data_IF_982390471186
#
_entry.id   IF_982390471186
#
_cell.length_a   1.000
_cell.length_b   1.000
_cell.length_c   1.000
_cell.angle_alpha   90.00
_cell.angle_beta   90.00
_cell.angle_gamma   90.00
#
_symmetry.space_group_name_H-M   'P 1'
#
loop_
_entity.id
_entity.type
_entity.pdbx_description
1 polymer ?
#
# COMPACT_ATOMS: atom_id res chain seq x y z
N UNK A 1 59.65 -71.80 36.51
CA UNK A 1 59.15 -73.01 35.75
C UNK A 1 57.46 -72.95 35.75
N UNK A 2 57.03 -73.54 34.93
CA UNK A 2 55.39 -74.32 34.17
C UNK A 2 54.14 -73.10 34.95
N UNK A 3 53.84 -72.37 33.39
CA UNK A 3 53.07 -73.00 32.44
C UNK A 3 51.82 -73.07 33.16
N UNK A 4 50.55 -72.89 31.75
CA UNK A 4 48.92 -73.20 31.87
C UNK A 4 47.97 -72.41 32.59
N UNK A 5 47.15 -71.83 31.89
CA UNK A 5 45.62 -72.07 30.89
C UNK A 5 44.50 -72.88 31.87
N UNK A 6 43.51 -72.36 31.55
CA UNK A 6 42.51 -71.46 30.54
C UNK A 6 41.29 -71.20 31.23
N UNK A 7 40.01 -70.24 30.74
CA UNK A 7 38.92 -70.56 30.62
C UNK A 7 37.58 -71.57 30.90
N UNK A 8 37.18 -71.42 31.88
CA UNK A 8 35.53 -71.17 30.75
C UNK A 8 34.08 -70.37 31.93
N UNK A 9 34.01 -69.57 31.27
CA UNK A 9 32.12 -69.33 31.47
C UNK A 9 31.17 -69.94 32.44
N UNK A 10 30.26 -68.83 32.90
CA UNK A 10 29.25 -69.23 33.83
C UNK A 10 28.17 -67.92 33.92
N UNK A 11 26.86 -68.01 33.13
CA UNK A 11 25.88 -67.40 32.58
C UNK A 11 25.22 -66.00 33.34
N UNK A 12 24.82 -64.81 33.12
CA UNK A 12 24.34 -64.23 34.05
C UNK A 12 23.57 -63.91 33.36
N UNK A 13 21.89 -64.10 33.59
CA UNK A 13 20.51 -64.41 33.55
C UNK A 13 20.13 -62.50 32.50
N UNK A 14 18.89 -62.69 31.71
CA UNK A 14 18.40 -61.53 31.06
C UNK A 14 17.40 -61.00 32.32
N UNK A 15 17.54 -59.71 32.31
CA UNK A 15 16.19 -58.78 32.91
C UNK A 15 16.04 -58.29 31.42
N UNK A 16 14.70 -58.55 30.91
CA UNK A 16 14.07 -57.63 30.35
C UNK A 16 13.72 -56.35 30.92
N UNK A 17 14.25 -55.10 30.35
CA UNK A 17 13.60 -54.05 30.76
C UNK A 17 13.22 -53.43 29.33
N UNK A 18 11.76 -53.63 29.43
CA UNK A 18 10.91 -52.67 28.12
C UNK A 18 11.43 -51.55 28.11
N UNK A 19 11.89 -50.70 27.36
CA UNK A 19 12.52 -49.06 26.62
C UNK A 19 10.60 -49.00 26.43
N UNK A 20 10.15 -48.52 26.47
CA UNK A 20 8.73 -47.47 26.22
C UNK A 20 9.46 -46.13 24.90
N UNK A 21 9.10 -46.63 23.92
CA UNK A 21 9.15 -45.65 23.04
C UNK A 21 8.41 -44.54 23.33
N UNK A 22 8.78 -43.66 23.65
CA UNK A 22 8.27 -41.90 23.48
C UNK A 22 8.63 -41.30 22.41
N UNK A 23 7.54 -41.25 21.53
CA UNK A 23 7.81 -40.17 20.46
C UNK A 23 7.78 -38.93 20.97
N UNK A 24 9.39 -38.79 21.20
CA UNK A 24 9.84 -37.27 20.80
C UNK A 24 9.34 -36.63 19.50
N UNK A 25 8.53 -36.38 19.13
CA UNK A 25 7.91 -35.37 18.40
C UNK A 25 8.77 -34.70 17.86
N UNK A 26 9.63 -33.99 17.16
CA UNK A 26 10.95 -32.70 16.70
C UNK A 26 9.53 -31.53 16.95
N UNK A 27 10.22 -30.95 17.96
CA UNK A 27 8.93 -29.04 17.95
C UNK A 27 8.91 -29.08 16.62
N UNK A 28 7.71 -28.78 16.41
CA UNK A 28 7.59 -28.00 15.02
C UNK A 28 8.19 -27.05 14.67
N UNK A 29 8.80 -26.83 13.50
CA UNK A 29 9.15 -25.38 12.92
C UNK A 29 8.15 -23.96 13.64
N UNK A 30 8.88 -23.45 14.10
CA UNK A 30 8.28 -21.73 14.38
C UNK A 30 7.52 -21.45 13.64
N UNK A 31 5.80 -21.26 13.68
CA UNK A 31 5.00 -20.92 12.71
C UNK A 31 5.85 -19.61 11.83
N UNK A 32 5.64 -19.31 10.66
CA UNK A 32 6.17 -18.32 10.00
C UNK A 32 5.87 -16.98 10.24
N UNK A 33 7.29 -16.03 10.96
CA UNK A 33 7.08 -14.76 11.39
C UNK A 33 6.34 -13.66 10.22
N UNK A 34 5.54 -13.42 10.21
CA UNK A 34 5.16 -12.16 9.10
C UNK A 34 5.51 -10.79 9.58
N UNK A 35 6.15 -9.72 8.97
CA UNK A 35 6.85 -8.31 9.11
C UNK A 35 5.68 -7.38 8.41
N UNK A 36 4.66 -6.57 9.14
CA UNK A 36 3.85 -5.35 8.60
C UNK A 36 5.09 -4.65 7.84
N UNK A 37 4.49 -3.77 6.58
CA UNK A 37 5.13 -3.21 5.69
C UNK A 37 3.87 -2.65 5.62
N UNK A 38 4.28 -1.22 5.79
CA UNK A 38 3.15 -0.12 5.49
C UNK A 38 2.89 0.74 4.18
N UNK A 39 2.00 0.74 3.41
CA UNK A 39 2.05 0.54 2.07
C UNK A 39 1.20 2.66 1.99
N UNK A 40 1.85 3.22 3.37
CA UNK A 40 1.77 4.40 2.97
C UNK A 40 2.86 5.29 3.74
N UNK A 41 3.24 6.45 3.98
CA UNK A 41 4.36 7.41 4.80
C UNK A 41 3.52 8.46 5.84
N UNK A 42 2.69 9.12 4.94
CA UNK A 42 2.02 10.41 5.66
C UNK A 42 0.84 9.87 6.32
N UNK A 43 1.08 9.59 7.86
CA UNK A 43 0.48 9.96 9.19
C UNK A 43 0.02 11.13 9.74
N UNK A 44 -1.03 11.84 10.05
CA UNK A 44 -1.38 13.17 10.69
C UNK A 44 -2.35 13.32 11.67
N UNK A 45 -1.35 13.69 12.80
CA UNK A 45 -2.41 13.87 14.40
C UNK A 45 -3.23 15.12 13.85
N UNK A 46 -4.52 14.16 14.38
CA UNK A 46 -5.86 15.38 14.29
C UNK A 46 -7.31 15.13 14.32
N UNK A 47 -7.94 15.41 14.31
CA UNK A 47 -9.48 15.12 14.80
C UNK A 47 -10.27 14.39 13.46
N UNK A 48 -9.10 14.46 12.67
CA UNK A 48 -9.42 13.41 11.71
C UNK A 48 -9.21 12.36 11.37
N UNK A 49 -9.47 11.35 11.41
CA UNK A 49 -8.97 9.95 11.27
C UNK A 49 -8.16 9.60 9.74
N UNK A 50 -7.17 8.87 9.82
CA UNK A 50 -5.78 8.19 8.84
C UNK A 50 -6.94 7.08 8.77
N UNK A 51 -6.57 6.89 7.19
CA UNK A 51 -6.50 4.81 6.58
C UNK A 51 -5.15 4.66 6.81
N UNK A 52 -5.08 3.53 6.98
CA UNK A 52 -3.77 3.06 7.43
C UNK A 52 -3.43 1.49 6.74
N UNK A 53 -2.86 1.73 5.58
CA UNK A 53 -2.79 0.50 4.86
C UNK A 53 -1.60 -0.18 4.85
N UNK A 54 -1.80 -1.34 5.03
CA UNK A 54 -0.18 -2.46 5.21
C UNK A 54 -0.01 -3.87 4.77
N UNK A 55 0.68 -4.31 4.26
CA UNK A 55 0.89 -5.45 3.97
C UNK A 55 1.26 -6.12 5.04
N UNK A 56 1.38 -7.77 5.33
CA UNK A 56 2.43 -8.70 6.15
C UNK A 56 3.16 -10.03 5.32
N UNK A 57 4.38 -9.79 5.15
CA UNK A 57 4.93 -10.94 4.44
C UNK A 57 6.10 -11.34 5.02
N UNK A 58 6.32 -12.64 4.79
CA UNK A 58 6.91 -13.54 5.24
C UNK A 58 8.63 -13.36 4.91
N UNK A 59 9.45 -14.28 5.31
CA UNK A 59 11.21 -14.16 4.93
C UNK A 59 11.52 -14.53 4.05
N UNK A 60 10.19 -15.43 3.19
CA UNK A 60 10.44 -15.96 2.09
C UNK A 60 10.00 -14.85 0.52
N UNK A 61 9.49 -13.98 1.33
CA UNK A 61 8.53 -12.70 0.55
C UNK A 61 7.05 -13.19 0.26
N UNK A 62 6.35 -14.26 0.79
CA UNK A 62 4.85 -14.40 0.28
C UNK A 62 4.43 -13.90 1.66
N UNK A 63 2.89 -12.84 0.74
CA UNK A 63 2.32 -12.18 1.18
C UNK A 63 1.16 -13.04 2.18
N UNK A 64 0.97 -12.70 3.51
CA UNK A 64 -0.77 -13.15 3.93
C UNK A 64 -1.43 -12.55 3.74
N UNK A 65 -2.35 -13.01 2.41
CA UNK A 65 -3.73 -12.31 2.39
C UNK A 65 -4.65 -12.87 3.28
N UNK A 66 -5.85 -12.25 2.80
CA UNK A 66 -7.23 -12.84 3.26
C UNK A 66 -7.18 -13.33 4.21
N UNK A 67 -6.48 -12.94 5.79
CA UNK A 67 -6.95 -13.08 7.26
C UNK A 67 -7.32 -12.11 7.87
N UNK A 68 -8.02 -12.97 8.75
CA UNK A 68 -8.99 -12.35 10.04
C UNK A 68 -7.79 -11.11 10.77
N UNK A 69 -7.37 -10.19 10.49
CA UNK A 69 -7.03 -8.89 10.66
C UNK A 69 -6.96 -7.65 11.76
N UNK A 70 -6.38 -8.22 12.78
CA UNK A 70 -6.73 -6.58 13.68
C UNK A 70 -5.24 -5.93 13.96
N UNK A 71 -5.38 -4.73 14.23
CA UNK A 71 -3.91 -3.84 14.47
C UNK A 71 -4.39 -2.90 15.88
N UNK A 72 -3.49 -3.19 16.78
CA UNK A 72 -3.23 -2.15 18.01
C UNK A 72 -2.01 -1.54 17.67
N UNK A 73 -2.68 -0.35 18.28
CA UNK A 73 -1.96 1.10 17.73
C UNK A 73 -1.20 1.77 19.80
N UNK A 74 0.18 1.83 19.40
CA UNK A 74 0.73 2.39 20.15
C UNK A 74 1.26 4.12 20.50
N UNK A 75 1.24 4.86 20.90
CA UNK A 75 2.29 5.81 21.16
C UNK A 75 3.45 5.43 21.57
N UNK A 76 4.51 5.65 20.97
CA UNK A 76 5.86 5.35 21.68
C UNK A 76 7.15 6.50 22.14
N UNK A 77 7.40 6.51 23.66
CA UNK A 77 8.42 7.04 24.24
C UNK A 77 9.61 6.56 24.55
N UNK A 78 10.80 6.99 24.10
CA UNK A 78 11.49 5.84 24.45
C UNK A 78 11.84 4.26 24.64
N UNK A 79 11.73 3.98 25.52
CA UNK A 79 11.22 2.38 25.88
C UNK A 79 9.85 2.00 26.41
N UNK A 80 8.86 2.89 26.61
CA UNK A 80 7.84 3.12 26.84
C UNK A 80 6.54 2.84 26.11
N UNK A 81 5.78 2.19 25.63
CA UNK A 81 5.00 2.31 25.01
C UNK A 81 3.32 2.33 25.76
N UNK A 82 2.20 3.04 25.17
CA UNK A 82 1.65 3.12 25.74
C UNK A 82 -0.30 2.83 24.75
N UNK A 83 -0.83 1.56 25.20
CA UNK A 83 -1.79 1.33 24.18
C UNK A 83 -2.76 2.27 23.85
N UNK A 84 -3.05 2.39 22.15
CA UNK A 84 -4.49 3.70 21.96
C UNK A 84 -5.51 3.35 21.64
N UNK A 85 -5.55 2.53 20.86
CA UNK A 85 -6.77 1.69 20.11
C UNK A 85 -6.29 0.52 19.40
N UNK A 86 -7.54 -0.36 19.40
CA UNK A 86 -7.27 -1.41 18.68
C UNK A 86 -8.18 -1.25 17.32
N UNK A 87 -8.39 -1.79 15.85
CA UNK A 87 -9.23 -1.46 15.48
C UNK A 87 -8.87 -2.95 14.06
N UNK A 88 -10.07 -3.25 13.42
CA UNK A 88 -9.89 -4.19 12.54
C UNK A 88 -9.78 -3.28 10.87
N UNK A 89 -9.20 -4.51 10.53
CA UNK A 89 -8.29 -4.29 8.79
C UNK A 89 -9.04 -4.98 8.06
N UNK A 90 -9.44 -4.41 6.96
CA UNK A 90 -10.28 -5.04 5.92
C UNK A 90 -9.03 -5.80 4.65
N UNK A 91 -9.23 -6.48 4.03
CA UNK A 91 -8.83 -7.16 3.33
C UNK A 91 -9.33 -6.34 2.00
N UNK A 92 -8.41 -5.24 1.32
CA UNK A 92 -8.79 -4.89 -0.37
C UNK A 92 -8.67 -5.77 -1.22
N UNK A 93 -9.14 -6.03 -2.53
CA UNK A 93 -8.41 -6.79 -3.27
C UNK A 93 -8.69 -5.68 -4.60
N UNK A 94 -7.41 -5.38 -5.14
CA UNK A 94 -7.05 -4.88 -6.54
C UNK A 94 -7.00 -5.72 -7.59
N UNK A 95 -7.76 -4.96 -7.79
CA UNK A 95 -8.63 -6.13 -9.50
C UNK A 95 -7.73 -5.84 -10.85
N UNK A 96 -7.17 -6.58 -11.43
CA UNK A 96 -7.06 -6.03 -12.94
C UNK A 96 -5.18 -5.84 -12.73
N UNK A 97 -4.69 -6.17 -12.03
CA UNK A 97 -3.00 -6.16 -12.50
C UNK A 97 -2.88 -6.87 -13.79
N UNK A 98 -2.55 -5.95 -14.70
CA UNK A 98 -2.72 -6.32 -15.75
C UNK A 98 -1.42 -6.39 -16.51
N UNK A 99 -0.96 -7.75 -16.71
CA UNK A 99 0.47 -8.54 -17.45
C UNK A 99 0.78 -7.38 -18.66
N UNK A 100 1.65 -7.10 -18.47
CA UNK A 100 2.10 -6.16 -19.69
C UNK A 100 3.23 -6.54 -19.80
N UNK A 101 3.67 -6.61 -21.42
CA UNK A 101 4.91 -7.10 -21.87
C UNK A 101 5.70 -5.82 -22.05
N UNK A 102 7.28 -5.80 -21.30
CA UNK A 102 8.36 -4.97 -21.44
C UNK A 102 8.50 -5.44 -23.03
N UNK A 103 9.80 -4.17 -23.71
CA UNK A 103 10.47 -3.62 -24.75
C UNK A 103 11.11 -5.11 -25.29
N UNK A 104 11.51 -6.30 -24.20
CA UNK A 104 12.40 -7.34 -24.08
C UNK A 104 11.35 -8.51 -24.57
N UNK A 105 10.44 -8.25 -24.66
CA UNK A 105 8.65 -9.60 -24.55
C UNK A 105 8.72 -10.29 -23.42
N UNK A 106 9.29 -9.92 -21.78
CA UNK A 106 8.97 -10.43 -21.20
C UNK A 106 7.40 -9.91 -20.75
N UNK A 107 6.77 -10.97 -19.50
CA UNK A 107 5.61 -10.56 -19.27
C UNK A 107 5.55 -10.50 -18.08
N UNK A 108 5.04 -9.11 -17.55
CA UNK A 108 5.45 -8.42 -16.23
C UNK A 108 4.33 -8.37 -15.65
N UNK A 109 3.84 -9.34 -14.23
CA UNK A 109 3.20 -8.98 -13.53
C UNK A 109 3.57 -8.07 -12.30
N UNK A 110 2.37 -7.31 -12.05
CA UNK A 110 3.46 -6.03 -11.10
C UNK A 110 3.42 -6.47 -9.92
N UNK A 111 2.83 -7.37 -8.95
CA UNK A 111 3.26 -7.88 -7.88
C UNK A 111 2.47 -8.99 -7.99
N UNK A 112 3.01 -9.79 -6.75
CA UNK A 112 2.50 -10.90 -6.90
C UNK A 112 1.70 -11.22 -5.43
N UNK A 113 1.14 -10.07 -4.95
CA UNK A 113 0.09 -9.78 -3.99
C UNK A 113 -1.22 -9.31 -4.82
N UNK A 114 -2.77 -9.97 -4.48
CA UNK A 114 -3.97 -9.42 -4.40
C UNK A 114 -4.29 -8.27 -4.34
N UNK A 115 -4.17 -7.67 -2.94
CA UNK A 115 -4.52 -6.46 -2.39
C UNK A 115 -3.76 -6.29 -1.08
N UNK A 116 -4.45 -5.30 -0.77
CA UNK A 116 -3.55 -4.61 0.75
C UNK A 116 -4.28 -4.29 2.03
N UNK A 117 -4.05 -4.64 3.24
CA UNK A 117 -5.28 -4.85 4.03
C UNK A 117 -5.41 -3.00 4.92
N UNK A 118 -6.55 -2.71 4.92
CA UNK A 118 -6.48 -1.30 5.79
C UNK A 118 -7.47 -1.25 6.73
N UNK A 119 -6.74 -0.47 7.85
CA UNK A 119 -7.64 0.24 8.60
C UNK A 119 -7.78 2.04 8.44
N UNK A 120 -9.77 0.94 8.49
CA UNK A 120 -10.22 2.88 7.15
C UNK A 120 -9.96 3.73 8.10
N UNK A 121 -10.50 3.69 9.71
CA UNK A 121 -10.06 5.36 10.33
C UNK A 121 -9.61 5.06 11.40
N UNK A 122 -8.56 5.46 11.99
CA UNK A 122 -7.59 5.42 12.63
C UNK A 122 -7.26 6.79 13.03
N UNK A 123 -7.32 7.22 14.80
CA UNK A 123 -7.13 8.34 15.30
C UNK A 123 -5.87 8.49 15.84
N UNK A 124 -5.18 9.65 15.48
CA UNK A 124 -4.17 9.83 16.37
C UNK A 124 -4.13 11.18 16.69
N UNK A 125 -4.03 11.23 18.43
CA UNK A 125 -3.95 12.53 18.83
C UNK A 125 -3.02 13.75 19.11
N UNK A 126 -1.91 13.02 18.69
CA UNK A 126 -0.32 13.73 19.27
C UNK A 126 0.76 12.72 17.88
N UNK A 127 1.27 13.88 17.66
CA UNK A 127 2.50 13.79 16.87
C UNK A 127 3.81 13.21 17.45
N UNK A 128 4.20 11.97 16.66
CA UNK A 128 5.50 11.22 17.94
C UNK A 128 5.20 9.68 16.44
N UNK A 129 6.29 8.92 17.25
CA UNK A 129 6.72 8.08 17.10
C UNK A 129 5.05 6.72 17.67
N UNK A 130 4.81 6.39 16.43
CA UNK A 130 3.94 5.45 17.03
C UNK A 130 4.36 3.83 16.78
N UNK A 131 3.54 2.95 17.20
CA UNK A 131 3.49 1.45 17.02
C UNK A 131 2.38 0.65 16.21
N UNK A 132 2.78 -0.32 15.78
CA UNK A 132 1.56 -0.87 15.09
C UNK A 132 1.80 -2.62 15.18
N UNK A 133 0.64 -3.05 16.18
CA UNK A 133 1.10 -4.91 16.16
C UNK A 133 0.11 -5.51 15.56
N UNK A 134 0.21 -6.36 14.62
CA UNK A 134 -0.79 -7.36 13.77
C UNK A 134 -0.90 -8.30 14.68
N UNK A 135 -2.79 -8.31 15.26
CA UNK A 135 -3.24 -9.71 15.13
C UNK A 135 -3.40 -10.41 14.69
N UNK A 136 -3.47 -11.74 14.05
CA UNK A 136 -3.90 -12.33 12.73
C UNK A 136 -4.66 -13.62 14.12
N UNK A 137 -5.65 -13.81 13.49
CA UNK A 137 -6.80 -14.83 13.79
C UNK A 137 -6.23 -16.28 13.75
N UNK A 138 -6.44 -17.42 14.36
CA UNK A 138 -5.54 -18.02 14.67
C UNK A 138 -4.05 -18.45 15.18
N UNK A 139 -3.83 -17.59 15.56
CA UNK A 139 -2.00 -17.27 16.23
C UNK A 139 -1.05 -17.01 15.49
N UNK A 140 -0.88 -16.81 13.95
CA UNK A 140 -0.05 -16.45 13.46
C UNK A 140 0.62 -15.44 13.94
N UNK A 141 1.92 -15.93 13.88
CA UNK A 141 3.30 -14.75 14.72
C UNK A 141 3.53 -13.31 13.80
N UNK A 142 3.39 -12.36 14.00
CA UNK A 142 4.00 -11.23 13.32
C UNK A 142 4.82 -10.56 14.16
N UNK A 143 5.26 -9.20 13.23
CA UNK A 143 5.81 -8.33 13.89
C UNK A 143 5.37 -7.11 13.61
N UNK A 144 5.40 -6.54 14.53
CA UNK A 144 4.88 -4.93 14.18
C UNK A 144 5.88 -4.07 13.86
N UNK A 145 4.98 -2.84 13.64
CA UNK A 145 6.17 -1.70 12.53
C UNK A 145 6.02 -0.01 13.52
N UNK A 146 7.03 0.54 13.56
CA UNK A 146 6.57 1.69 14.00
C UNK A 146 6.93 2.47 12.38
N UNK A 147 5.94 3.94 13.30
CA UNK A 147 5.94 5.00 11.83
C UNK A 147 5.64 6.24 13.19
N UNK A 148 6.01 7.09 12.11
CA UNK A 148 5.94 8.78 12.43
C UNK A 148 4.25 9.34 12.01
N UNK A 149 3.94 9.62 13.30
CA UNK A 149 3.21 10.23 12.98
C UNK A 149 2.79 12.06 13.11
N UNK A 150 2.72 12.88 12.09
CA UNK A 150 3.40 13.61 11.46
C UNK A 150 2.38 14.81 12.56
N UNK A 151 3.17 16.15 12.83
CA UNK A 151 1.62 17.34 13.27
C UNK A 151 0.79 17.95 12.29
N UNK A 152 1.42 18.25 10.94
CA UNK A 152 0.85 18.71 10.06
C UNK A 152 1.25 17.68 8.56
N UNK A 153 -0.06 17.79 7.63
CA UNK A 153 0.17 17.14 6.69
C UNK A 153 1.30 17.72 5.64
N UNK A 154 1.99 17.24 4.85
CA UNK A 154 2.43 17.79 3.64
C UNK A 154 1.39 17.91 2.54
N UNK A 155 0.78 16.61 2.11
CA UNK A 155 -0.01 17.09 1.42
C UNK A 155 -1.08 17.39 1.48
N UNK A 156 -2.19 18.09 -0.14
CA UNK A 156 -3.59 18.42 1.03
C UNK A 156 -4.61 17.50 1.54
N UNK A 157 -4.65 18.09 2.97
CA UNK A 157 -5.88 17.61 3.76
C UNK A 157 -7.46 17.75 2.89
N UNK A 158 -8.00 16.42 3.48
CA UNK A 158 -9.63 16.75 3.35
C UNK A 158 -10.15 18.05 3.59
N UNK A 159 -11.05 18.95 2.87
CA UNK A 159 -11.26 20.04 2.99
C UNK A 159 -10.55 21.50 2.28
N UNK A 160 -9.57 20.88 2.21
CA UNK A 160 -8.61 22.22 1.99
C UNK A 160 -8.35 22.35 0.35
N UNK A 161 -8.06 23.46 -0.40
CA UNK A 161 -8.50 23.35 -1.63
C UNK A 161 -7.23 22.79 -2.30
N UNK A 162 -7.99 21.96 -3.72
CA UNK A 162 -6.63 21.31 -3.89
C UNK A 162 -5.78 22.43 -4.96
N UNK A 163 -4.72 22.27 -4.78
CA UNK A 163 -3.58 22.93 -6.23
C UNK A 163 -3.95 23.38 -7.29
N UNK A 164 -4.47 24.46 -7.70
CA UNK A 164 -4.51 24.68 -9.25
C UNK A 164 -3.64 24.39 -10.03
N UNK A 165 -3.28 23.53 -10.57
CA UNK A 165 -2.31 22.77 -11.27
C UNK A 165 -2.49 22.87 -12.91
N UNK A 166 -1.54 23.54 -13.30
CA UNK A 166 -1.51 23.92 -14.73
C UNK A 166 -0.70 22.44 -15.25
N UNK A 167 -1.04 21.43 -15.77
CA UNK A 167 -0.50 20.19 -16.21
C UNK A 167 -0.67 20.52 -17.39
N UNK A 168 0.57 19.73 -17.89
CA UNK A 168 0.06 19.72 -19.40
C UNK A 168 -0.66 18.66 -19.86
N UNK A 169 -1.14 18.81 -20.97
CA UNK A 169 -2.18 17.72 -21.50
C UNK A 169 -2.10 17.25 -23.30
N UNK A 170 -2.78 15.89 -23.01
CA UNK A 170 -2.54 15.47 -24.57
C UNK A 170 -2.91 16.58 -26.03
N UNK A 171 -3.42 17.86 -25.13
CA UNK A 171 -3.51 19.09 -26.72
C UNK A 171 -2.15 19.83 -26.43
N UNK A 172 -1.73 19.63 -25.45
CA UNK A 172 -0.23 21.00 -25.29
C UNK A 172 1.02 20.19 -25.30
N UNK A 173 1.03 19.03 -25.41
CA UNK A 173 2.41 17.86 -25.85
C UNK A 173 2.44 16.76 -26.43
N UNK A 174 3.58 16.31 -27.01
CA UNK A 174 3.46 14.50 -27.16
C UNK A 174 2.50 13.92 -25.68
N UNK A 175 2.23 12.88 -25.83
CA UNK A 175 2.08 11.78 -24.80
C UNK A 175 2.90 11.26 -24.00
N UNK A 176 4.15 11.09 -24.81
CA UNK A 176 5.39 9.97 -24.30
C UNK A 176 6.40 11.26 -23.45
N UNK A 177 5.87 12.52 -23.58
CA UNK A 177 6.41 13.81 -22.72
C UNK A 177 5.40 14.01 -21.43
N UNK A 178 4.26 13.46 -21.09
CA UNK A 178 3.64 13.42 -19.86
C UNK A 178 3.27 12.31 -19.18
N UNK A 179 3.42 11.34 -19.91
CA UNK A 179 3.49 10.39 -19.64
C UNK A 179 3.93 9.05 -19.91
N UNK A 180 4.37 7.96 -18.74
CA UNK A 180 5.25 6.69 -18.71
C UNK A 180 4.47 5.40 -19.38
N UNK A 181 2.87 5.84 -19.56
CA UNK A 181 2.25 4.86 -19.60
C UNK A 181 2.25 3.85 -21.11
N UNK A 182 2.24 2.81 -21.34
CA UNK A 182 2.85 2.04 -22.67
C UNK A 182 1.62 2.12 -23.51
N UNK A 183 0.90 3.32 -23.67
CA UNK A 183 -0.28 3.64 -24.90
C UNK A 183 0.52 4.81 -25.38
N UNK A 184 -0.19 5.17 -26.65
CA UNK A 184 0.04 6.21 -27.95
C UNK A 184 -0.86 7.75 -26.88
N UNK A 185 -1.55 7.50 -26.92
CA UNK A 185 -3.00 8.42 -25.60
C UNK A 185 -3.95 8.05 -24.72
N UNK A 186 -4.85 8.33 -24.26
CA UNK A 186 -5.86 7.61 -23.44
C UNK A 186 -6.41 8.96 -22.95
N UNK A 187 -7.60 8.92 -22.29
CA UNK A 187 -8.53 9.89 -21.51
C UNK A 187 -7.74 10.77 -20.27
N UNK A 188 -7.12 9.85 -19.50
CA UNK A 188 -6.47 10.67 -18.10
C UNK A 188 -5.80 11.55 -18.42
N UNK A 189 -5.49 11.92 -19.19
CA UNK A 189 -4.68 13.34 -19.49
C UNK A 189 -5.43 14.49 -20.88
N UNK A 190 -6.99 14.45 -20.35
CA UNK A 190 -7.13 15.63 -21.54
C UNK A 190 -7.55 16.57 -20.93
N UNK A 191 -7.60 17.04 -19.61
CA UNK A 191 -7.37 18.32 -18.91
C UNK A 191 -6.15 18.79 -18.19
N UNK A 192 -6.46 19.72 -17.66
CA UNK A 192 -5.50 20.12 -16.43
C UNK A 192 -6.12 20.33 -15.16
N UNK A 193 -6.05 20.58 -13.91
CA UNK A 193 -6.44 20.44 -12.85
C UNK A 193 -7.27 21.59 -12.94
N UNK A 194 -6.18 22.76 -13.14
CA UNK A 194 -7.51 24.03 -13.01
C UNK A 194 -8.21 23.77 -14.17
N UNK A 195 -8.08 23.15 -14.66
CA UNK A 195 -9.31 22.88 -15.84
C UNK A 195 -11.25 22.44 -15.35
N UNK A 196 -10.57 21.34 -15.05
CA UNK A 196 -10.95 20.27 -14.18
C UNK A 196 -11.99 21.55 -12.65
N UNK A 197 -10.88 21.86 -11.98
CA UNK A 197 -11.73 23.04 -11.13
C UNK A 197 -12.72 24.33 -11.21
N UNK A 198 -12.07 24.45 -12.73
CA UNK A 198 -12.85 25.44 -13.68
C UNK A 198 -14.31 25.24 -13.70
N UNK A 199 -14.54 23.57 -13.84
CA UNK A 199 -15.76 23.01 -14.60
C UNK A 199 -16.78 23.68 -13.45
N UNK A 200 -16.39 22.91 -12.53
CA UNK A 200 -17.31 22.84 -10.99
C UNK A 200 -17.87 21.69 -10.61
N UNK A 201 -17.12 20.43 -11.80
CA UNK A 201 -17.94 19.25 -11.42
C UNK A 201 -16.68 18.49 -10.85
N UNK A 202 -17.14 17.29 -9.52
CA UNK A 202 -16.32 16.53 -8.94
C UNK A 202 -15.25 16.04 -10.08
N UNK A 203 -14.19 16.14 -9.70
CA UNK A 203 -12.98 15.05 -10.26
C UNK A 203 -11.94 14.00 -9.58
N UNK A 204 -11.22 13.44 -9.74
CA UNK A 204 -10.42 12.51 -9.36
C UNK A 204 -9.04 13.18 -10.30
N UNK A 205 -8.03 13.13 -8.91
CA UNK A 205 -6.71 13.35 -9.59
C UNK A 205 -5.68 12.33 -8.61
N UNK A 206 -4.75 11.83 -9.74
CA UNK A 206 -3.86 10.72 -8.98
C UNK A 206 -2.41 10.72 -9.71
N UNK A 207 -0.98 10.75 -9.24
CA UNK A 207 0.13 11.12 -8.91
C UNK A 207 0.83 9.39 -8.87
N UNK A 208 1.15 8.91 -10.18
CA UNK A 208 1.59 7.80 -10.58
C UNK A 208 2.58 7.47 -11.58
N UNK A 209 3.59 6.79 -11.02
CA UNK A 209 4.67 6.66 -12.69
C UNK A 209 4.63 4.86 -12.64
N UNK A 210 3.92 4.60 -13.87
CA UNK A 210 4.20 2.87 -14.09
C UNK A 210 5.31 2.50 -14.74
N UNK A 211 6.44 3.41 -14.97
CA UNK A 211 7.85 3.18 -15.54
C UNK A 211 9.00 3.32 -14.62
N UNK A 212 8.63 4.70 -14.04
CA UNK A 212 9.04 5.21 -12.63
C UNK A 212 8.83 5.15 -11.37
N UNK A 213 8.49 3.70 -11.02
CA UNK A 213 8.15 3.61 -9.47
C UNK A 213 8.92 3.26 -8.82
N UNK A 214 9.27 4.17 -7.53
CA UNK A 214 9.71 3.80 -6.66
C UNK A 214 8.93 2.72 -5.18
N UNK A 215 7.94 2.74 -5.76
CA UNK A 215 6.47 2.43 -4.43
C UNK A 215 6.58 0.82 -5.36
N UNK A 216 6.41 0.39 -6.27
CA UNK A 216 6.26 -0.56 -7.09
C UNK A 216 4.31 -0.57 -7.43
N UNK A 217 3.54 0.50 -6.23
CA UNK A 217 2.25 0.39 -6.57
C UNK A 217 1.31 1.07 -7.71
N UNK A 218 1.90 2.23 -8.46
CA UNK A 218 1.93 2.73 -9.16
C UNK A 218 1.04 2.13 -10.30
N UNK A 219 1.66 0.91 -10.77
CA UNK A 219 1.35 0.48 -11.90
C UNK A 219 -0.58 -0.54 -11.71
N UNK A 220 -0.64 -1.09 -10.77
CA UNK A 220 -1.84 -1.24 -9.84
C UNK A 220 -2.72 -0.15 -9.75
N UNK A 221 -1.94 1.40 -9.42
CA UNK A 221 -3.25 2.33 -9.04
C UNK A 221 -3.66 2.73 -10.34
N UNK A 222 -2.74 3.01 -11.27
CA UNK A 222 -2.85 3.25 -13.00
C UNK A 222 -4.19 2.95 -13.64
N UNK A 223 -3.65 1.35 -13.50
CA UNK A 223 -4.83 0.17 -14.05
C UNK A 223 -6.50 0.39 -13.11
N UNK A 224 -6.18 0.53 -11.76
CA UNK A 224 -7.46 1.21 -11.27
C UNK A 224 -8.51 2.62 -11.49
N UNK A 225 -6.94 3.23 -11.31
CA UNK A 225 -7.85 4.71 -11.95
C UNK A 225 -8.37 4.48 -13.29
N UNK A 226 -7.97 4.18 -14.75
CA UNK A 226 -8.52 3.79 -15.57
C UNK A 226 -9.85 3.39 -16.13
N UNK A 227 -9.95 2.19 -15.13
CA UNK A 227 -11.07 1.62 -14.16
C UNK A 227 -12.33 2.36 -13.90
N UNK A 228 -11.98 3.32 -13.29
CA UNK A 228 -12.88 4.57 -12.43
C UNK A 228 -13.23 5.21 -13.19
N UNK A 229 -12.12 5.58 -14.45
CA UNK A 229 -12.76 6.32 -16.05
C UNK A 229 -13.49 5.82 -16.73
N UNK A 230 -13.00 4.58 -17.10
CA UNK A 230 -13.98 3.92 -17.88
C UNK A 230 -15.76 3.60 -17.02
N UNK A 231 -15.50 3.10 -15.98
CA UNK A 231 -17.03 3.10 -14.85
C UNK A 231 -17.76 4.64 -15.14
N UNK A 232 -17.30 5.60 -14.91
CA UNK A 232 -17.85 7.07 -14.87
C UNK A 232 -18.36 7.21 -15.75
N UNK A 233 -18.22 6.96 -16.81
CA UNK A 233 -18.32 7.25 -18.22
C UNK A 233 -18.65 8.58 -19.55
N UNK A 234 -17.49 9.45 -18.24
CA UNK A 234 -16.58 10.75 -18.68
C UNK A 234 -17.38 11.66 -18.05
N UNK A 235 -18.26 11.11 -16.83
CA UNK A 235 -18.94 12.23 -16.28
C UNK A 235 -18.19 12.82 -15.12
N UNK A 236 -16.62 12.56 -14.92
CA UNK A 236 -16.05 12.97 -14.14
C UNK A 236 -14.78 12.15 -14.76
N UNK A 237 -13.60 13.63 -14.59
CA UNK A 237 -13.00 13.59 -14.99
C UNK A 237 -11.76 12.76 -13.90
N UNK A 238 -10.91 12.31 -14.26
CA UNK A 238 -10.17 11.51 -13.94
C UNK A 238 -8.22 12.05 -14.49
N UNK A 239 -7.77 12.92 -14.01
CA UNK A 239 -6.41 13.24 -14.32
C UNK A 239 -5.27 12.76 -13.81
N UNK A 240 -4.37 12.01 -14.71
CA UNK A 240 -2.97 11.83 -14.03
C UNK A 240 -1.78 12.62 -14.30
N UNK A 241 -1.42 12.23 -13.35
CA UNK A 241 -0.25 13.23 -12.83
C UNK A 241 1.53 12.62 -12.75
N UNK A 242 2.02 12.67 -13.87
CA UNK A 242 3.76 11.99 -13.39
C UNK A 242 4.29 12.78 -12.24
N UNK A 243 4.29 11.51 -11.21
CA UNK A 243 5.15 12.60 -9.91
C UNK A 243 6.62 12.77 -10.19
N UNK A 244 7.41 12.68 -11.00
CA UNK A 244 8.70 12.86 -11.66
C UNK A 244 8.92 13.77 -13.07
N UNK A 245 9.92 14.44 -13.39
CA UNK A 245 10.77 15.24 -14.02
C UNK A 245 10.85 13.88 -15.19
N UNK A 246 9.96 13.59 -16.19
CA UNK A 246 10.48 12.40 -17.03
C UNK A 246 11.87 12.83 -17.90
N UNK A 247 12.20 13.76 -18.04
CA UNK A 247 13.43 14.10 -19.02
C UNK A 247 14.33 13.77 -18.47
N UNK A 248 14.54 14.26 -16.87
CA UNK A 248 15.79 13.50 -16.17
C UNK A 248 16.01 12.17 -15.80
N UNK A 249 14.32 11.41 -15.47
CA UNK A 249 13.94 10.13 -14.98
C UNK A 249 14.56 9.14 -16.75
N UNK A 250 14.26 9.71 -17.60
CA UNK A 250 14.44 8.97 -19.06
C UNK A 250 15.69 9.05 -19.53
N UNK A 251 16.50 10.64 -19.62
CA UNK A 251 17.61 10.61 -20.06
C UNK A 251 18.90 10.50 -19.11
N UNK A 252 19.01 10.91 -17.56
CA UNK A 252 20.00 10.70 -16.78
C UNK A 252 20.03 9.82 -15.92
N UNK A 253 18.63 9.02 -15.79
CA UNK A 253 18.46 8.01 -15.11
C UNK A 253 17.72 8.50 -13.55
N UNK A 254 17.57 9.80 -13.18
CA UNK A 254 17.40 10.37 -12.07
C UNK A 254 16.04 10.64 -11.66
N UNK A 255 15.15 10.01 -10.49
CA UNK A 255 14.25 10.69 -10.31
C UNK A 255 14.20 11.79 -9.25
N UNK A 256 13.68 12.77 -10.14
CA UNK A 256 13.61 14.06 -9.38
C UNK A 256 12.07 14.58 -9.68
N UNK A 257 11.09 14.98 -8.34
CA UNK A 257 10.10 15.01 -8.17
C UNK A 257 9.74 16.69 -9.60
N UNK A 258 8.84 16.06 -9.83
CA UNK A 258 7.83 17.25 -10.73
C UNK A 258 7.59 18.66 -10.64
N UNK A 259 7.61 19.41 -10.78
CA UNK A 259 6.71 20.32 -10.53
C UNK A 259 5.76 20.58 -9.64
N UNK A 260 4.59 19.55 -10.41
CA UNK A 260 2.97 19.20 -9.59
C UNK A 260 3.56 18.62 -8.79
N UNK A 261 4.10 17.43 -8.60
CA UNK A 261 4.48 16.55 -7.19
C UNK A 261 4.89 17.73 -5.83
N UNK A 262 5.90 18.32 -6.14
CA UNK A 262 6.42 19.25 -5.29
C UNK A 262 5.09 20.55 -4.70
N UNK A 263 4.44 21.11 -5.78
CA UNK A 263 3.01 22.01 -5.13
C UNK A 263 2.21 21.15 -4.84
N UNK A 264 2.21 19.98 -4.88
CA UNK A 264 1.26 19.13 -4.13
C UNK A 264 1.65 18.83 -2.89
N UNK A 265 3.62 19.03 -2.68
CA UNK A 265 3.93 18.46 -1.62
C UNK A 265 3.84 16.82 -1.29
N UNK A 266 3.70 16.35 -2.76
CA UNK A 266 3.27 14.99 -1.78
C UNK A 266 4.77 14.32 -1.67
N UNK A 267 4.83 13.57 -0.54
CA UNK A 267 6.29 13.08 -0.12
C UNK A 267 6.44 11.29 -0.88
N UNK A 268 5.56 11.33 -1.49
CA UNK A 268 5.80 9.64 -2.22
C UNK A 268 4.70 9.44 -3.51
N UNK A 269 4.73 8.28 -3.59
CA UNK A 269 4.05 7.85 -4.42
C UNK A 269 3.33 6.35 -4.38
N UNK A 270 2.16 6.20 -5.04
CA UNK A 270 1.25 7.08 -5.47
C UNK A 270 0.39 7.70 -4.73
N UNK A 271 -0.55 8.44 -5.21
CA UNK A 271 -1.64 9.26 -4.35
C UNK A 271 -2.67 9.55 -5.38
N UNK A 272 -3.74 9.38 -4.75
CA UNK A 272 -5.32 9.76 -5.36
C UNK A 272 -5.60 10.69 -4.37
N UNK A 273 -6.45 11.41 -5.17
CA UNK A 273 -7.54 12.37 -4.45
C UNK A 273 -8.69 13.03 -5.39
N UNK A 274 -9.62 12.97 -4.49
CA UNK A 274 -11.09 13.09 -4.79
C UNK A 274 -11.75 14.62 -4.77
N UNK A 275 -11.92 15.04 -5.73
CA UNK A 275 -11.85 16.68 -5.31
C UNK A 275 -13.60 16.40 -5.86
N UNK A 276 -14.18 17.70 -4.80
CA UNK A 276 -15.28 18.59 -5.04
C UNK A 276 -15.60 19.51 -6.20
N UNK A 277 -16.69 19.88 -6.60
CA UNK A 277 -17.06 20.83 -7.42
C UNK A 277 -16.60 22.24 -7.14
N UNK A 278 -16.28 22.72 -6.19
CA UNK A 278 -15.50 23.64 -5.31
C UNK A 278 -14.54 23.82 -5.29
N UNK A 279 -13.48 22.36 -6.13
CA UNK A 279 -12.12 22.09 -6.00
C UNK A 279 -11.52 22.23 -4.48
N UNK A 280 -12.30 21.34 -3.62
CA UNK A 280 -11.92 21.12 -2.11
C UNK A 280 -11.92 19.65 -2.48
N UNK A 281 -10.53 19.26 -1.65
CA UNK A 281 -10.36 17.57 -1.49
C UNK A 281 -11.55 16.40 -0.47
N UNK A 282 -12.12 16.57 -1.05
CA UNK A 282 -13.09 15.39 -0.32
C UNK A 282 -12.37 14.03 0.12
N UNK A 283 -11.57 13.42 -0.64
CA UNK A 283 -11.03 12.14 -0.12
C UNK A 283 -9.87 12.08 -0.48
N UNK A 284 -8.30 11.66 0.20
CA UNK A 284 -7.11 11.19 -0.24
C UNK A 284 -6.94 9.79 0.20
N UNK A 285 -5.62 9.17 -0.67
CA UNK A 285 -5.38 8.18 -0.70
C UNK A 285 -4.03 8.11 -0.80
N UNK A 286 -3.34 7.66 -0.16
CA UNK A 286 -1.46 7.39 -0.53
C UNK A 286 -1.46 5.53 -0.55
N UNK A 287 -0.85 5.35 -1.61
CA UNK A 287 -0.35 4.20 -1.63
C UNK A 287 -1.79 3.33 -2.48
N UNK A 288 -1.81 2.14 -2.03
CA UNK A 288 -3.34 1.00 -3.27
C UNK A 288 -4.21 1.71 -2.61
N UNK A 289 -5.04 1.83 -3.53
CA UNK A 289 -7.00 2.18 -3.35
C UNK A 289 -7.29 1.33 -4.23
N UNK A 290 -8.99 1.22 -4.27
CA UNK A 290 -9.65 0.61 -5.02
C UNK A 290 -10.17 0.93 -5.65
N UNK A 291 -10.87 0.72 -7.01
CA UNK A 291 -12.37 1.18 -7.68
C UNK A 291 -13.36 1.83 -6.76
N UNK A 292 -13.59 0.82 -5.61
CA UNK A 292 -14.74 0.86 -4.84
C UNK A 292 -14.58 2.07 -4.23
N UNK A 293 -13.67 2.45 -3.61
CA UNK A 293 -13.03 3.59 -2.65
C UNK A 293 -13.14 5.27 -3.43
N UNK A 294 -12.84 5.05 -4.72
CA UNK A 294 -13.00 6.02 -5.45
C UNK A 294 -13.97 6.44 -5.66
N UNK A 295 -14.95 5.27 -6.47
CA UNK A 295 -16.05 5.54 -7.22
C UNK A 295 -17.05 5.78 -5.68
N UNK A 296 -17.42 5.15 -4.83
CA UNK A 296 -17.64 5.51 -3.60
C UNK A 296 -17.55 6.61 -2.94
N UNK A 297 -16.58 7.52 -2.92
CA UNK A 297 -15.91 8.99 -2.91
C UNK A 297 -16.48 9.84 -3.49
N UNK A 298 -16.79 9.52 -4.84
CA UNK A 298 -17.35 10.51 -6.15
C UNK A 298 -18.76 10.35 -5.97
N UNK A 299 -19.61 8.90 -5.79
CA UNK A 299 -21.24 8.79 -5.69
C UNK A 299 -21.21 9.30 -5.03
N UNK A 300 -20.95 9.62 -3.47
CA UNK A 300 -21.35 10.83 -2.08
C UNK A 300 -20.87 12.37 -2.31
N UNK A 301 -20.72 12.16 -3.41
CA UNK A 301 -20.48 13.95 -3.92
C UNK A 301 -21.47 14.41 -4.72
N UNK A 302 -21.81 13.70 -5.72
CA UNK A 302 -23.08 13.55 -6.85
C UNK A 302 -23.97 13.34 -6.07
N UNK A 303 -24.24 12.43 -4.97
CA UNK A 303 -25.93 11.97 -3.88
C UNK A 303 -26.05 13.62 -3.74
N UNK A 304 -24.93 14.50 -2.88
CA UNK A 304 -25.05 15.50 -2.06
C UNK A 304 -25.42 17.12 -3.20
N UNK A 305 -25.44 16.90 -4.60
CA UNK A 305 -25.84 18.01 -5.07
C UNK A 305 -27.14 17.72 -5.34
N UNK A 306 -27.31 19.21 -5.22
CA UNK A 306 -28.93 19.57 -5.58
C UNK A 306 -29.22 18.99 -7.32
N UNK A 307 -30.63 18.08 -7.57
CA UNK A 307 -30.98 17.91 -8.79
C UNK A 307 -30.63 19.58 -9.46
N UNK A 308 -30.30 18.94 -10.76
CA UNK A 308 -30.17 20.57 -11.48
C UNK A 308 -31.73 20.95 -12.25
#
# INVERSE_FOLDING_TARGET
MTRHRARAWFAVGVVLAALLAGCGGEPEPPAPVYSGILAAAEFVAGPQPNRFPFGLVDKNGAFLERADVSVRFFELDGEDSRFHAEAQAVWREVEGVTPHVHDDGELHLHLDYAGVYVVDEVAFPSAGIWGAEFVVDGGTLTEGTAFQVQAEASAPAVGEAAPRTENLTIHDAPFAEISTRPVESDALHNVSVAQAIDAGEPFVVFFASPRFCVSALCGPVTDTLERVQQELGGAVEVVHIEPWDLDAARNEGRLTPSAEMAEWGLPSEPWTFVVNGEGRIAARYEGLVTAEEVLGAVRALRADSPPS
#
